data_IF_168343042908
#
_entry.id   IF_168343042908
#
_cell.length_a   1.000
_cell.length_b   1.000
_cell.length_c   1.000
_cell.angle_alpha   90.00
_cell.angle_beta   90.00
_cell.angle_gamma   90.00
#
_symmetry.space_group_name_H-M   'P 1'
#
loop_
_entity.id
_entity.type
_entity.pdbx_description
1 polymer ?
#
# COMPACT_ATOMS: atom_id res chain seq x y z
N UNK A 1 16.00 21.01 -19.49
CA UNK A 1 15.40 19.87 -19.00
C UNK A 1 15.25 18.73 -18.12
N UNK A 2 14.24 18.52 -17.35
CA UNK A 2 15.05 17.43 -15.94
C UNK A 2 13.75 16.71 -16.71
N UNK A 3 14.91 15.38 -17.78
CA UNK A 3 14.20 14.10 -17.95
C UNK A 3 13.72 13.39 -16.62
N UNK A 4 12.79 13.11 -16.00
CA UNK A 4 11.97 11.96 -15.18
C UNK A 4 12.70 10.81 -15.86
N UNK A 5 12.98 10.09 -14.91
CA UNK A 5 13.96 8.87 -14.56
C UNK A 5 12.77 7.80 -14.43
N UNK A 6 11.38 8.31 -14.68
CA UNK A 6 10.23 7.34 -14.70
C UNK A 6 9.11 7.47 -15.71
N UNK A 7 8.90 6.43 -16.55
CA UNK A 7 8.23 6.32 -17.59
C UNK A 7 6.59 6.10 -16.60
N UNK A 8 5.96 6.64 -17.26
CA UNK A 8 4.62 6.34 -16.61
C UNK A 8 3.54 4.85 -18.07
N UNK A 9 3.54 3.96 -17.41
CA UNK A 9 2.62 3.02 -18.18
C UNK A 9 1.20 3.31 -18.64
N UNK A 10 1.04 3.14 -20.08
CA UNK A 10 -0.34 3.43 -20.23
C UNK A 10 -1.16 2.15 -19.70
N UNK A 11 -2.61 2.63 -19.18
CA UNK A 11 -3.66 1.74 -18.43
C UNK A 11 -3.30 1.71 -17.04
N UNK A 12 -1.99 1.62 -16.13
CA UNK A 12 -1.58 1.62 -15.28
C UNK A 12 -1.98 2.88 -14.40
N UNK A 13 -2.60 2.38 -12.83
CA UNK A 13 -3.12 3.02 -11.94
C UNK A 13 -1.84 3.59 -11.21
N UNK A 14 -1.82 4.70 -11.21
CA UNK A 14 -0.71 5.60 -10.01
C UNK A 14 -1.63 6.05 -8.61
N UNK A 15 -1.58 5.21 -7.75
CA UNK A 15 -2.21 5.93 -6.62
C UNK A 15 -1.24 6.27 -5.49
N UNK A 16 -1.52 7.75 -5.19
CA UNK A 16 -0.83 8.67 -4.27
C UNK A 16 -1.82 9.53 -3.20
N UNK A 17 -1.29 9.50 -2.03
CA UNK A 17 -0.90 10.59 -0.93
C UNK A 17 -1.53 12.06 -1.60
N UNK A 18 -2.31 12.90 -0.60
CA UNK A 18 -2.81 14.60 -1.07
C UNK A 18 -1.35 15.23 -0.91
N UNK A 19 -0.31 14.67 -0.84
CA UNK A 19 1.18 15.29 -0.80
C UNK A 19 1.59 15.30 -2.10
N UNK A 20 1.17 14.33 -2.71
CA UNK A 20 1.40 14.56 -4.39
C UNK A 20 0.68 15.15 -5.21
N UNK A 21 0.11 16.20 -4.81
CA UNK A 21 -0.76 16.78 -5.90
C UNK A 21 -0.18 17.69 -6.48
N UNK A 22 0.83 17.55 -7.77
CA UNK A 22 1.10 18.51 -8.57
C UNK A 22 0.74 18.55 -10.27
N UNK A 23 -0.19 19.54 -10.42
CA UNK A 23 -0.61 19.21 -11.58
C UNK A 23 -0.40 19.15 -12.92
N UNK A 24 1.32 19.41 -13.00
CA UNK A 24 1.99 19.34 -14.17
C UNK A 24 2.29 17.79 -14.53
N UNK A 25 2.91 16.84 -13.18
CA UNK A 25 3.03 15.84 -13.12
C UNK A 25 1.66 14.95 -13.32
N UNK A 26 0.43 14.92 -13.24
CA UNK A 26 -1.01 14.16 -13.56
C UNK A 26 -1.05 14.85 -14.80
N UNK A 27 -0.69 16.11 -15.67
CA UNK A 27 -0.89 16.24 -16.83
C UNK A 27 0.08 14.72 -17.78
N UNK A 28 1.22 14.66 -17.11
CA UNK A 28 2.02 14.02 -17.31
C UNK A 28 1.38 12.23 -18.06
N UNK A 29 1.06 12.38 -16.55
CA UNK A 29 0.27 11.04 -16.39
C UNK A 29 -1.09 10.29 -17.31
N UNK A 30 -1.77 11.62 -17.34
CA UNK A 30 -2.87 11.80 -18.71
C UNK A 30 -2.70 11.12 -20.02
N UNK A 31 -1.18 12.50 -20.34
CA UNK A 31 -0.82 12.52 -21.69
C UNK A 31 -0.20 11.09 -22.00
N UNK A 32 0.17 10.20 -21.36
CA UNK A 32 0.66 8.58 -21.15
C UNK A 32 -0.20 7.81 -21.15
N UNK A 33 -1.34 8.11 -21.51
CA UNK A 33 -2.99 6.88 -21.15
C UNK A 33 -3.03 6.44 -20.00
N UNK A 34 -2.10 7.13 -19.09
CA UNK A 34 -2.24 6.56 -17.50
C UNK A 34 -3.26 6.80 -16.75
N UNK A 35 -3.48 6.33 -15.54
CA UNK A 35 -4.70 6.87 -14.26
C UNK A 35 -3.72 7.26 -13.57
N UNK A 36 -4.49 8.02 -12.56
CA UNK A 36 -4.64 8.58 -11.47
C UNK A 36 -5.74 8.55 -10.45
N UNK A 37 -5.13 8.15 -9.25
CA UNK A 37 -6.00 8.22 -8.02
C UNK A 37 -5.39 8.66 -6.70
N UNK A 38 -5.79 10.20 -6.37
CA UNK A 38 -5.60 10.93 -5.13
C UNK A 38 -6.26 11.05 -4.32
N UNK A 39 -5.93 11.29 -3.06
CA UNK A 39 -6.81 12.02 -2.01
C UNK A 39 -6.64 13.71 -2.36
N UNK A 40 -7.91 14.38 -2.23
CA UNK A 40 -7.67 15.68 -2.60
C UNK A 40 -7.27 16.37 -1.24
N UNK A 41 -6.49 17.83 -2.08
CA UNK A 41 -6.36 19.13 -0.84
C UNK A 41 -7.48 19.45 -0.32
N UNK A 42 -7.74 20.42 1.38
CA UNK A 42 -8.71 20.88 1.38
C UNK A 42 -8.46 22.33 0.36
N UNK A 43 -7.57 23.24 -0.06
CA UNK A 43 -6.93 24.30 -0.88
C UNK A 43 -7.55 23.74 -2.20
N UNK A 44 -8.13 22.81 -2.83
CA UNK A 44 -8.64 22.06 -4.15
C UNK A 44 -9.36 23.19 -4.40
N UNK A 45 -9.20 24.42 -5.26
CA UNK A 45 -9.84 25.07 -5.92
C UNK A 45 -10.43 24.62 -7.30
N UNK A 46 -11.85 24.64 -7.35
CA UNK A 46 -12.47 23.95 -8.33
C UNK A 46 -14.22 24.35 -8.82
N UNK A 47 -14.15 24.62 -9.95
CA UNK A 47 -15.32 24.38 -10.35
C UNK A 47 -16.43 23.77 -10.93
N UNK A 48 -17.73 23.01 -10.15
CA UNK A 48 -18.20 22.32 -10.39
C UNK A 48 -19.04 21.98 -12.03
N UNK A 49 -18.78 20.94 -12.76
CA UNK A 49 -19.71 21.21 -14.17
C UNK A 49 -20.92 19.60 -14.13
N UNK A 50 -20.55 18.66 -13.33
CA UNK A 50 -21.80 17.71 -13.53
C UNK A 50 -21.69 16.79 -12.57
N UNK A 51 -22.51 16.60 -11.77
CA UNK A 51 -22.87 15.60 -10.91
C UNK A 51 -22.88 14.06 -11.15
N UNK A 52 -22.89 13.11 -11.24
CA UNK A 52 -23.47 11.59 -11.44
C UNK A 52 -24.29 11.31 -10.58
N UNK A 53 -25.61 10.38 -10.81
CA UNK A 53 -26.13 9.61 -9.73
C UNK A 53 -25.41 8.97 -9.40
N UNK A 54 -25.10 8.29 -8.01
CA UNK A 54 -24.87 7.47 -7.10
C UNK A 54 -25.72 6.57 -6.11
N UNK A 55 -25.45 5.54 -5.81
CA UNK A 55 -26.47 4.66 -4.80
C UNK A 55 -25.24 5.47 -3.53
N UNK A 56 -26.21 6.09 -2.48
CA UNK A 56 -25.94 6.25 -1.39
C UNK A 56 -25.94 5.64 -0.33
N UNK A 57 -26.45 4.15 -0.52
CA UNK A 57 -25.77 2.21 0.49
C UNK A 57 -24.66 2.54 0.29
N UNK A 58 -24.25 2.33 -0.84
CA UNK A 58 -22.34 2.07 -1.01
C UNK A 58 -21.30 2.92 -0.30
N UNK A 59 -21.96 4.34 0.30
CA UNK A 59 -21.19 5.33 1.33
C UNK A 59 -20.27 6.27 -0.27
N UNK A 60 -20.79 6.02 -1.33
CA UNK A 60 -20.43 7.59 -1.87
C UNK A 60 -21.55 8.42 -1.94
N UNK A 61 -20.84 9.53 -1.27
CA UNK A 61 -22.00 11.21 -1.10
C UNK A 61 -22.09 11.37 -2.42
N UNK A 62 -20.66 11.97 -3.33
CA UNK A 62 -20.89 12.18 -4.51
C UNK A 62 -19.86 11.82 -5.45
N UNK A 63 -20.53 12.03 -7.10
CA UNK A 63 -19.62 11.80 -8.12
C UNK A 63 -19.62 13.06 -9.03
N UNK A 64 -18.34 13.12 -8.97
CA UNK A 64 -18.71 15.46 -9.77
C UNK A 64 -17.50 15.26 -10.72
N UNK A 65 -17.48 15.55 -11.81
CA UNK A 65 -16.91 16.13 -12.56
C UNK A 65 -16.66 17.43 -12.62
N UNK A 66 -14.92 18.05 -12.27
CA UNK A 66 -14.80 19.73 -11.94
C UNK A 66 -13.83 20.15 -12.99
N UNK A 67 -13.51 21.04 -12.99
CA UNK A 67 -12.45 21.81 -13.47
C UNK A 67 -12.01 22.57 -12.37
N UNK A 68 -10.32 23.14 -12.68
CA UNK A 68 -9.34 23.82 -11.63
C UNK A 68 -10.31 25.31 -12.20
N UNK A 69 -9.93 25.89 -11.15
CA UNK A 69 -10.46 27.17 -11.21
C UNK A 69 -9.10 28.48 -10.78
N UNK A 70 -8.17 27.63 -10.23
CA UNK A 70 -6.99 28.69 -9.71
C UNK A 70 -5.94 28.92 -11.03
N UNK A 71 -5.55 29.86 -11.00
CA UNK A 71 -4.63 30.37 -12.51
C UNK A 71 -3.34 29.60 -12.82
N UNK A 72 -2.74 29.15 -11.94
CA UNK A 72 -1.88 28.22 -12.00
C UNK A 72 -2.26 27.06 -12.86
N UNK A 73 -2.96 26.30 -11.52
CA UNK A 73 -3.65 24.86 -11.65
C UNK A 73 -4.12 24.47 -12.83
N UNK A 74 -4.95 24.91 -13.45
CA UNK A 74 -5.62 25.24 -14.64
C UNK A 74 -4.72 25.66 -15.80
N UNK A 75 -3.50 25.98 -15.63
CA UNK A 75 -2.81 26.21 -17.15
C UNK A 75 -1.71 25.25 -17.31
N UNK A 76 -1.58 24.26 -15.75
CA UNK A 76 -0.94 23.05 -15.75
C UNK A 76 -1.74 21.66 -16.14
N UNK A 77 -3.26 21.92 -15.51
CA UNK A 77 -3.92 20.67 -16.32
C UNK A 77 -5.31 21.72 -16.95
N UNK A 78 -5.36 21.50 -17.66
CA UNK A 78 -6.44 22.26 -18.26
C UNK A 78 -7.89 21.57 -18.30
N UNK A 79 -7.95 20.19 -18.40
CA UNK A 79 -8.42 18.59 -18.24
C UNK A 79 -9.44 19.03 -16.97
N UNK A 80 -10.62 18.26 -17.71
CA UNK A 80 -11.18 18.07 -16.55
C UNK A 80 -10.59 17.05 -15.58
N UNK A 81 -11.41 16.89 -14.07
CA UNK A 81 -11.26 16.05 -13.39
C UNK A 81 -12.49 15.84 -12.73
N UNK A 82 -12.22 14.21 -12.44
CA UNK A 82 -13.39 13.47 -11.40
C UNK A 82 -13.18 13.33 -10.01
N UNK A 83 -14.11 14.23 -9.10
CA UNK A 83 -13.72 14.18 -7.74
C UNK A 83 -15.30 13.33 -7.35
N UNK A 84 -14.67 12.53 -6.18
CA UNK A 84 -15.34 11.40 -5.51
C UNK A 84 -15.43 11.77 -4.09
N UNK A 85 -16.52 11.27 -3.30
CA UNK A 85 -16.99 11.90 -1.92
C UNK A 85 -17.56 10.10 -1.68
N UNK A 86 -16.79 9.37 -0.54
CA UNK A 86 -16.33 8.42 0.01
C UNK A 86 -16.52 8.59 1.42
N UNK A 87 -17.02 7.71 2.29
CA UNK A 87 -17.82 7.89 3.85
C UNK A 87 -17.41 6.25 3.73
N UNK A 88 -16.18 5.77 4.20
CA UNK A 88 -15.67 4.75 5.09
C UNK A 88 -16.48 4.47 6.25
N UNK A 89 -17.72 3.57 6.56
CA UNK A 89 -18.03 2.94 7.72
C UNK A 89 -17.41 2.49 8.79
N UNK A 90 -16.55 1.71 8.05
CA UNK A 90 -15.58 0.85 8.80
C UNK A 90 -14.52 1.81 10.08
N UNK A 91 -13.75 2.79 8.73
CA UNK A 91 -13.06 3.89 9.73
C UNK A 91 -13.74 5.42 10.53
N UNK A 92 -15.42 5.48 9.89
CA UNK A 92 -16.02 6.45 10.32
C UNK A 92 -15.06 7.86 9.59
N UNK A 93 -14.71 7.56 8.48
CA UNK A 93 -13.89 8.80 7.48
C UNK A 93 -14.67 8.95 6.56
N UNK A 94 -14.54 10.38 6.01
CA UNK A 94 -14.92 10.56 4.87
C UNK A 94 -13.25 11.09 4.15
N UNK A 95 -14.08 10.49 2.77
CA UNK A 95 -12.58 10.69 2.04
C UNK A 95 -12.63 11.29 0.76
N UNK A 96 -12.24 12.45 -0.12
CA UNK A 96 -12.33 13.13 -0.92
C UNK A 96 -11.39 12.28 -2.12
N UNK A 97 -11.43 11.82 -3.19
CA UNK A 97 -10.50 11.82 -4.02
C UNK A 97 -10.77 12.52 -5.89
N UNK A 98 -9.56 12.27 -5.91
CA UNK A 98 -10.07 13.33 -7.38
C UNK A 98 -8.77 11.76 -8.38
N UNK A 99 -9.62 11.86 -10.01
CA UNK A 99 -9.29 10.95 -10.39
C UNK A 99 -9.47 12.01 -11.84
N UNK A 100 -8.32 11.07 -13.11
CA UNK A 100 -8.41 11.12 -14.43
C UNK A 100 -9.28 10.20 -15.38
N UNK A 101 -9.75 8.94 -14.29
CA UNK A 101 -10.73 7.78 -14.89
C UNK A 101 -11.82 8.41 -14.68
N UNK A 102 -13.05 8.49 -16.05
CA UNK A 102 -14.00 8.41 -15.84
C UNK A 102 -15.17 7.53 -16.34
N UNK A 103 -14.64 6.35 -16.32
CA UNK A 103 -14.98 4.86 -17.00
C UNK A 103 -15.57 4.07 -15.62
N UNK A 104 -14.60 4.18 -14.72
CA UNK A 104 -14.55 3.00 -13.54
C UNK A 104 -16.19 3.44 -12.41
N UNK A 105 -16.52 2.39 -11.87
CA UNK A 105 -17.65 3.13 -10.95
C UNK A 105 -16.81 4.29 -9.97
N UNK A 106 -17.54 4.34 -9.34
CA UNK A 106 -16.53 5.72 -8.27
C UNK A 106 -16.61 4.91 -6.70
N UNK A 107 -17.22 3.82 -7.11
CA UNK A 107 -16.88 2.51 -5.49
C UNK A 107 -15.62 1.92 -6.03
N UNK A 108 -15.58 1.41 -7.25
CA UNK A 108 -14.22 0.92 -7.37
C UNK A 108 -13.05 1.90 -7.42
N UNK A 109 -13.28 3.12 -7.30
CA UNK A 109 -12.17 4.38 -7.77
C UNK A 109 -11.70 3.84 -5.68
N UNK A 110 -12.58 4.18 -4.98
CA UNK A 110 -12.67 4.20 -3.46
C UNK A 110 -11.71 3.00 -3.01
N UNK A 111 -12.22 2.02 -3.73
CA UNK A 111 -11.37 0.58 -3.20
C UNK A 111 -9.86 0.55 -3.60
N UNK A 112 -9.56 1.05 -5.06
CA UNK A 112 -8.21 1.23 -5.48
C UNK A 112 -7.83 1.91 -4.14
N UNK A 113 -8.21 3.40 -4.16
CA UNK A 113 -7.35 3.91 -3.06
C UNK A 113 -7.42 3.07 -1.37
N UNK A 114 -8.05 2.27 -1.47
CA UNK A 114 -8.10 1.61 -0.02
C UNK A 114 -6.33 0.83 -0.29
N UNK A 115 -6.26 0.15 -1.32
CA UNK A 115 -5.10 -0.78 -1.22
C UNK A 115 -3.81 0.28 -1.50
N UNK A 116 -3.71 1.21 -0.90
CA UNK A 116 -2.73 2.04 -0.79
C UNK A 116 -2.41 1.98 0.31
N UNK A 117 -3.50 1.73 1.31
CA UNK A 117 -3.00 1.07 3.19
C UNK A 117 -2.04 0.37 3.16
N UNK A 118 -2.15 -0.66 1.85
CA UNK A 118 -1.02 -2.05 2.35
C UNK A 118 0.29 -1.28 1.74
N UNK A 119 0.21 -0.42 1.42
CA UNK A 119 1.87 0.01 1.54
C UNK A 119 2.33 0.35 2.72
N UNK A 120 1.44 1.61 3.55
CA UNK A 120 1.66 1.74 5.01
C UNK A 120 1.80 0.26 5.65
N UNK A 121 0.93 -0.08 5.58
CA UNK A 121 0.98 -1.59 6.36
C UNK A 121 2.75 -2.29 6.06
N UNK A 122 2.74 -2.37 5.22
CA UNK A 122 4.22 -2.76 4.36
C UNK A 122 5.45 -2.13 5.11
N UNK A 123 5.57 -1.37 4.72
CA UNK A 123 6.84 0.09 5.95
C UNK A 123 6.22 -0.07 7.10
N UNK A 124 5.72 0.03 7.81
CA UNK A 124 5.27 -0.07 9.17
C UNK A 124 6.14 -1.70 9.48
N UNK A 125 5.63 -2.51 8.76
CA UNK A 125 6.09 -3.99 9.24
C UNK A 125 7.65 -4.10 8.84
N UNK A 126 8.09 -3.17 7.68
CA UNK A 126 9.81 -3.27 7.61
C UNK A 126 10.65 -2.21 9.07
N UNK A 127 9.92 -1.23 9.18
CA UNK A 127 10.38 -0.29 10.20
C UNK A 127 10.12 -1.41 11.51
N UNK A 128 9.22 -2.11 12.12
CA UNK A 128 8.98 -3.30 13.10
C UNK A 128 9.90 -4.05 13.30
N UNK A 129 10.16 -5.16 12.18
CA UNK A 129 10.53 -6.51 12.05
C UNK A 129 11.72 -6.54 11.40
N UNK A 130 12.46 -5.66 10.54
CA UNK A 130 13.73 -5.41 10.10
C UNK A 130 14.37 -4.25 11.06
N UNK A 131 15.31 -5.02 12.01
CA UNK A 131 15.92 -4.04 12.80
C UNK A 131 16.69 -2.98 12.68
N UNK A 132 16.22 -1.69 11.54
CA UNK A 132 16.55 -0.87 11.20
C UNK A 132 16.66 0.64 12.66
N UNK A 133 17.41 -0.45 13.75
CA UNK A 133 17.37 0.18 15.13
C UNK A 133 18.78 1.26 15.04
N UNK A 134 19.72 0.40 14.43
CA UNK A 134 20.75 1.61 13.97
C UNK A 134 21.01 1.35 12.14
N UNK A 135 21.86 2.14 11.97
CA UNK A 135 22.66 2.15 11.09
C UNK A 135 24.12 1.60 10.85
N UNK A 136 24.15 0.05 10.69
CA UNK A 136 25.90 -0.23 10.39
C UNK A 136 26.51 0.88 9.64
N UNK A 137 26.24 1.98 9.05
CA UNK A 137 27.08 2.96 8.55
C UNK A 137 25.95 4.11 8.09
N UNK A 138 26.86 4.97 8.34
CA UNK A 138 26.06 6.94 7.82
C UNK A 138 26.26 7.07 6.84
N UNK A 139 26.79 6.29 5.76
CA UNK A 139 27.02 6.75 4.45
C UNK A 139 25.44 6.71 3.80
N UNK A 140 25.47 7.46 2.84
CA UNK A 140 24.03 6.91 1.74
C UNK A 140 24.36 5.62 1.13
N UNK A 141 25.05 5.27 0.91
CA UNK A 141 25.13 3.83 0.31
C UNK A 141 25.03 3.35 1.04
N UNK A 142 25.42 3.50 2.57
CA UNK A 142 25.12 1.79 3.90
C UNK A 142 23.55 2.08 4.14
N UNK A 143 23.01 2.99 4.18
CA UNK A 143 22.14 3.43 4.28
C UNK A 143 21.10 3.26 3.22
N UNK A 144 21.27 2.90 2.00
CA UNK A 144 20.51 2.28 0.68
C UNK A 144 20.02 0.89 0.62
N UNK A 145 21.73 0.67 0.80
CA UNK A 145 21.91 -0.63 1.05
C UNK A 145 20.98 -1.33 1.72
N UNK A 146 20.96 -0.99 3.11
CA UNK A 146 20.13 -1.78 3.98
C UNK A 146 18.87 -1.55 3.81
N UNK A 147 18.35 -0.62 3.30
CA UNK A 147 16.99 -0.36 2.67
C UNK A 147 16.59 -1.72 1.86
N UNK A 148 17.83 -1.94 0.74
CA UNK A 148 17.08 -2.76 -0.25
C UNK A 148 17.30 -4.25 0.04
N UNK A 149 18.13 -4.20 1.26
CA UNK A 149 18.24 -5.72 1.80
C UNK A 149 16.88 -6.18 2.72
N UNK A 150 16.83 -4.60 3.57
CA UNK A 150 15.41 -5.41 4.17
C UNK A 150 14.20 -5.39 3.02
N UNK A 151 13.69 -4.67 2.12
CA UNK A 151 13.09 -4.85 0.71
C UNK A 151 13.08 -6.51 0.22
N UNK A 152 14.22 -6.62 -0.16
CA UNK A 152 14.69 -8.33 -0.79
C UNK A 152 13.99 -9.27 0.33
N UNK A 153 14.39 -8.96 1.59
CA UNK A 153 14.17 -9.99 2.65
C UNK A 153 13.03 -9.91 2.69
N UNK A 154 11.85 -8.77 2.52
CA UNK A 154 10.28 -9.24 3.06
C UNK A 154 10.01 -9.73 1.63
N UNK A 155 10.42 -9.34 0.48
CA UNK A 155 10.02 -9.93 -0.98
C UNK A 155 10.07 -11.53 -0.65
N UNK A 156 10.89 -12.11 -0.54
CA UNK A 156 11.60 -13.64 -0.43
C UNK A 156 10.62 -14.46 0.84
N UNK A 157 10.63 -13.60 2.08
CA UNK A 157 9.27 -14.29 2.89
C UNK A 157 8.26 -14.18 2.54
N UNK A 158 7.49 -13.02 1.68
CA UNK A 158 6.28 -13.07 1.50
C UNK A 158 6.17 -14.22 0.21
N UNK A 159 6.87 -14.39 -0.80
CA UNK A 159 7.32 -15.03 -1.94
C UNK A 159 7.21 -16.34 -1.23
N UNK A 160 8.19 -16.63 -0.09
CA UNK A 160 8.59 -18.33 0.67
C UNK A 160 6.33 -18.98 1.18
N UNK A 161 5.92 -17.75 1.76
CA UNK A 161 5.13 -18.13 1.85
C UNK A 161 3.65 -17.92 0.86
N UNK A 162 3.55 -17.35 -0.14
CA UNK A 162 2.58 -18.24 -1.29
C UNK A 162 3.04 -19.37 -1.83
N UNK A 163 4.40 -19.43 -1.94
CA UNK A 163 5.10 -20.59 -2.53
C UNK A 163 4.52 -22.17 -1.89
N UNK A 164 4.80 -21.80 -0.37
CA UNK A 164 4.39 -23.09 0.64
C UNK A 164 3.06 -23.22 1.03
N UNK A 165 1.97 -22.16 0.64
CA UNK A 165 0.79 -22.00 1.25
C UNK A 165 0.62 -22.04 2.88
N UNK A 166 1.56 -21.28 3.44
CA UNK A 166 2.12 -21.10 5.11
C UNK A 166 0.41 -20.09 5.84
N UNK A 167 0.05 -20.73 6.33
CA UNK A 167 -1.43 -20.07 7.40
C UNK A 167 -0.50 -19.22 8.45
N UNK A 168 0.46 -19.38 8.76
CA UNK A 168 1.24 -18.29 9.81
C UNK A 168 1.66 -17.18 8.83
N UNK A 169 1.77 -16.18 9.42
CA UNK A 169 1.86 -14.48 9.21
C UNK A 169 3.29 -14.27 9.22
N UNK A 170 3.40 -13.20 8.36
CA UNK A 170 4.91 -12.89 7.87
C UNK A 170 6.35 -12.87 8.65
N UNK A 171 5.59 -12.06 10.29
CA UNK A 171 6.50 -11.91 10.67
C UNK A 171 6.96 -13.82 11.44
N UNK A 172 5.89 -14.40 11.61
CA UNK A 172 6.02 -16.27 12.20
C UNK A 172 7.39 -16.59 11.70
N UNK A 173 6.93 -16.56 10.16
CA UNK A 173 7.61 -17.25 9.02
C UNK A 173 9.15 -16.52 9.21
N UNK A 174 8.53 -15.01 9.52
CA UNK A 174 10.78 -14.69 10.08
C UNK A 174 10.60 -14.93 10.70
N UNK A 175 10.61 -15.41 11.94
CA UNK A 175 11.10 -15.46 13.05
C UNK A 175 11.74 -16.82 12.95
N UNK A 176 10.88 -18.09 12.74
CA UNK A 176 11.54 -19.47 12.17
C UNK A 176 12.34 -19.48 11.68
N UNK A 177 12.54 -18.62 10.19
CA UNK A 177 13.69 -18.24 9.22
C UNK A 177 14.70 -18.20 10.13
N UNK A 178 14.82 -16.99 11.08
CA UNK A 178 15.96 -16.05 11.77
C UNK A 178 16.43 -17.43 12.91
N UNK A 179 15.76 -18.35 13.16
CA UNK A 179 16.55 -18.86 14.05
C UNK A 179 16.99 -20.21 13.58
N UNK A 180 16.35 -20.72 12.47
CA UNK A 180 16.83 -21.84 11.48
C UNK A 180 17.82 -21.30 10.58
N UNK A 181 18.63 -20.12 10.23
CA UNK A 181 19.36 -19.13 9.34
C UNK A 181 20.22 -20.60 8.79
N UNK A 182 20.61 -21.04 9.85
CA UNK A 182 21.87 -22.20 9.63
C UNK A 182 21.29 -23.60 9.50
N UNK A 183 20.49 -23.85 9.45
CA UNK A 183 19.86 -24.73 9.64
C UNK A 183 19.83 -25.49 7.49
N UNK A 184 20.12 -26.65 7.02
CA UNK A 184 19.92 -27.36 5.98
C UNK A 184 18.83 -27.87 6.27
N UNK A 185 17.82 -27.79 6.29
CA UNK A 185 16.67 -28.60 6.60
C UNK A 185 15.30 -27.63 5.35
N UNK A 186 15.44 -28.81 4.67
CA UNK A 186 14.08 -28.44 3.29
C UNK A 186 13.09 -27.23 3.70
N UNK A 187 12.36 -25.89 3.60
CA UNK A 187 11.86 -24.86 3.80
C UNK A 187 10.31 -25.60 4.21
N UNK A 188 9.85 -26.70 3.25
CA UNK A 188 8.37 -27.53 3.05
C UNK A 188 7.99 -28.06 4.70
N UNK A 189 9.59 -28.84 5.00
CA UNK A 189 9.72 -29.88 6.12
C UNK A 189 10.14 -29.01 7.52
N UNK A 190 10.97 -28.08 7.48
CA UNK A 190 10.96 -27.12 8.49
C UNK A 190 9.91 -26.71 8.94
N UNK A 191 8.73 -25.94 8.23
CA UNK A 191 7.33 -25.38 8.54
C UNK A 191 6.60 -26.56 8.93
N UNK A 192 6.77 -27.63 8.41
CA UNK A 192 5.59 -29.02 9.04
C UNK A 192 6.11 -29.30 10.12
N UNK A 193 7.77 -29.47 10.29
CA UNK A 193 8.28 -30.14 12.02
C UNK A 193 7.64 -29.29 12.79
N UNK A 194 7.76 -28.00 12.66
CA UNK A 194 7.55 -26.72 13.92
C UNK A 194 5.79 -27.10 13.97
N UNK A 195 5.18 -27.27 12.96
CA UNK A 195 3.37 -27.57 13.24
C UNK A 195 3.26 -28.73 13.74
N UNK A 196 3.92 -29.36 13.67
CA UNK A 196 3.65 -31.17 14.67
C UNK A 196 4.42 -31.02 16.23
N UNK A 197 5.40 -29.99 16.73
CA UNK A 197 6.06 -29.81 17.25
C UNK A 197 5.02 -29.15 18.31
N UNK A 198 4.05 -27.54 17.62
CA UNK A 198 3.10 -26.79 18.31
C UNK A 198 2.09 -27.97 19.04
N UNK A 199 1.70 -28.71 17.73
CA UNK A 199 0.52 -29.73 17.90
C UNK A 199 0.82 -30.32 19.07
N UNK A 200 1.97 -31.03 19.50
CA UNK A 200 2.28 -31.42 20.60
C UNK A 200 2.31 -31.18 21.88
N UNK A 201 3.10 -29.73 21.54
CA UNK A 201 3.41 -29.23 22.83
C UNK A 201 1.95 -28.46 23.89
N UNK A 202 0.66 -28.18 22.92
CA UNK A 202 -0.57 -28.12 23.14
C UNK A 202 -1.04 -29.44 24.38
N UNK A 203 -0.26 -30.42 23.98
CA UNK A 203 -1.22 -31.38 25.38
C UNK A 203 -0.85 -31.16 26.90
N UNK A 204 -1.48 -30.91 27.59
CA UNK A 204 -0.89 -29.90 29.37
C UNK A 204 -0.45 -31.72 29.75
N UNK A 205 0.34 -32.18 29.58
CA UNK A 205 0.87 -33.23 30.60
C UNK A 205 2.07 -32.07 31.07
N UNK A 206 1.81 -30.99 32.24
CA UNK A 206 3.53 -30.49 32.23
C UNK A 206 2.53 -30.80 33.87
N UNK A 207 3.95 -31.90 34.13
CA UNK A 207 4.24 -32.45 35.76
C UNK A 207 4.46 -31.13 36.72
N UNK A 208 3.86 -30.94 37.33
CA UNK A 208 4.23 -30.41 38.74
C UNK A 208 5.66 -29.98 39.42
N UNK A 209 6.27 -29.25 38.89
CA UNK A 209 7.85 -29.80 39.71
C UNK A 209 7.90 -29.52 41.20
N UNK A 210 6.69 -28.90 41.83
CA UNK A 210 7.29 -28.99 43.54
C UNK A 210 5.98 -29.48 44.29
N UNK A 211 6.40 -31.05 44.53
CA UNK A 211 5.69 -31.21 45.88
C UNK A 211 7.27 -32.59 46.09
N UNK A 212 7.71 -31.30 46.91
CA UNK A 212 8.36 -31.93 48.23
C UNK A 212 8.10 -31.32 50.03
#
# INVERSE_FOLDING_TARGET
>A
GRGSLFTFEAGAFYIMGKAYIDFEKLSEIDECSAFYVLRAKRNFAYKRLYSNKVDKGTGIKYDQIVKLTGYKSKKSYPNKIRKIKFYDKEKDKVYEFITNNFKLDALLIADLYKQRWQIEIFFKWIKQHLKIKSFWGQSENAVKTQIWIAVSSYLIIAYAKKILKLDKSIYEILQILSVSSFDKTPLNQLFRQIEIQNFQSSNPNQLKLFDL
#
